data_IF_576423696233
#
_entry.id   IF_576423696233
#
_cell.length_a   1.000
_cell.length_b   1.000
_cell.length_c   1.000
_cell.angle_alpha   90.00
_cell.angle_beta   90.00
_cell.angle_gamma   90.00
#
_symmetry.space_group_name_H-M   'P 1'
#
loop_
_entity.id
_entity.type
_entity.pdbx_description
1 polymer ?
#
# COMPACT_ATOMS: atom_id res chain seq x y z
N UNK A 1 7.74 7.16 25.29
CA UNK A 1 8.13 6.05 24.51
C UNK A 1 8.54 4.91 24.90
N UNK A 2 8.03 3.96 24.15
CA UNK A 2 8.26 2.44 24.37
C UNK A 2 8.99 1.88 23.58
N UNK A 3 10.41 0.72 24.18
CA UNK A 3 11.04 0.46 23.39
C UNK A 3 10.73 -1.29 23.38
N UNK A 4 10.80 -1.96 22.58
CA UNK A 4 10.89 -3.09 22.79
C UNK A 4 12.13 -4.31 21.73
N UNK A 5 12.36 -5.37 22.60
CA UNK A 5 13.30 -5.97 21.92
C UNK A 5 13.05 -7.87 22.05
N UNK A 6 12.63 -7.84 20.53
CA UNK A 6 11.84 -8.97 19.93
C UNK A 6 12.16 -10.37 20.67
N UNK A 7 13.60 -10.57 21.47
CA UNK A 7 14.38 -11.52 21.73
C UNK A 7 15.09 -11.50 22.96
N UNK A 8 14.82 -10.61 24.27
CA UNK A 8 15.36 -10.44 25.25
C UNK A 8 14.77 -11.43 26.35
N UNK A 9 13.57 -11.87 26.20
CA UNK A 9 12.93 -13.09 27.36
C UNK A 9 12.19 -13.95 26.61
N UNK A 10 12.86 -15.70 26.33
CA UNK A 10 12.37 -16.29 25.75
C UNK A 10 11.06 -16.67 27.03
N UNK A 11 11.22 -16.55 27.90
CA UNK A 11 10.09 -16.72 28.70
C UNK A 11 8.71 -16.01 28.24
N UNK A 12 9.08 -14.87 28.21
CA UNK A 12 7.48 -14.80 27.60
C UNK A 12 6.89 -15.10 26.29
N UNK A 13 5.50 -15.06 26.41
CA UNK A 13 4.81 -15.56 25.16
C UNK A 13 4.63 -14.16 24.38
N UNK A 14 4.39 -14.71 23.08
CA UNK A 14 5.01 -13.44 21.70
C UNK A 14 4.14 -13.80 20.40
N UNK A 15 3.84 -12.52 19.79
CA UNK A 15 3.20 -12.45 19.05
C UNK A 15 3.96 -12.68 17.32
N UNK A 16 4.16 -13.35 16.40
CA UNK A 16 4.75 -13.46 15.46
C UNK A 16 3.80 -13.26 14.24
N UNK A 17 3.89 -12.29 13.53
CA UNK A 17 3.67 -11.74 12.46
C UNK A 17 4.47 -12.40 11.05
N UNK A 18 3.53 -13.59 10.43
CA UNK A 18 4.07 -14.53 9.88
C UNK A 18 3.36 -14.13 8.37
N UNK A 19 4.31 -13.79 7.23
CA UNK A 19 3.76 -13.67 5.97
C UNK A 19 3.78 -15.19 5.19
N UNK A 20 2.67 -15.28 4.35
CA UNK A 20 2.21 -16.58 3.62
C UNK A 20 2.35 -16.00 2.11
N UNK A 21 2.46 -17.48 1.73
CA UNK A 21 2.59 -17.25 0.32
C UNK A 21 1.33 -16.60 -0.52
N UNK A 22 1.64 -15.99 -1.73
CA UNK A 22 0.72 -15.03 -2.25
C UNK A 22 -0.17 -16.03 -3.63
N UNK A 23 0.54 -17.38 -3.60
CA UNK A 23 0.08 -18.49 -4.37
C UNK A 23 1.01 -19.26 -4.60
N UNK A 24 2.01 -19.51 -4.92
CA UNK A 24 3.12 -20.59 -4.86
C UNK A 24 3.48 -21.36 -3.52
N UNK A 25 3.82 -22.66 -3.02
CA UNK A 25 3.66 -23.07 -1.57
C UNK A 25 5.47 -22.49 -1.33
N UNK A 26 6.19 -22.48 -2.36
CA UNK A 26 7.76 -22.36 -2.11
C UNK A 26 8.24 -20.93 -1.87
N UNK A 27 7.26 -20.07 -1.65
CA UNK A 27 7.36 -18.68 -1.32
C UNK A 27 7.66 -18.50 0.15
N UNK A 28 7.13 -19.58 0.25
CA UNK A 28 6.90 -19.81 1.85
C UNK A 28 8.48 -19.81 2.86
N UNK A 29 8.64 -18.78 3.79
CA UNK A 29 10.42 -18.58 4.38
C UNK A 29 10.82 -20.05 4.88
N UNK A 30 11.67 -20.60 5.12
CA UNK A 30 12.14 -21.43 6.16
C UNK A 30 11.77 -20.95 7.75
N UNK A 31 12.45 -19.56 8.02
CA UNK A 31 11.93 -19.22 9.20
C UNK A 31 10.31 -19.47 9.38
N UNK A 32 9.25 -18.82 8.56
CA UNK A 32 8.02 -18.64 8.63
C UNK A 32 7.47 -19.92 8.60
N UNK A 33 8.03 -21.09 8.25
CA UNK A 33 7.88 -22.38 8.28
C UNK A 33 8.34 -22.89 9.86
N UNK A 34 9.21 -22.74 10.09
CA UNK A 34 9.65 -23.13 11.53
C UNK A 34 8.65 -22.40 12.67
N UNK A 35 8.45 -21.18 12.49
CA UNK A 35 7.75 -20.48 13.65
C UNK A 35 6.19 -21.13 13.79
N UNK A 36 5.95 -21.54 12.65
CA UNK A 36 3.81 -22.19 12.20
C UNK A 36 4.17 -23.34 12.90
N UNK A 37 5.49 -24.35 13.00
CA UNK A 37 5.52 -25.36 13.42
C UNK A 37 5.64 -25.31 15.54
N UNK A 38 6.35 -24.21 15.11
CA UNK A 38 6.58 -24.44 17.04
C UNK A 38 5.31 -23.34 17.65
N UNK A 39 4.45 -22.48 17.44
CA UNK A 39 3.65 -21.72 17.61
C UNK A 39 2.55 -22.58 18.67
N UNK A 40 1.91 -22.23 19.39
CA UNK A 40 1.10 -22.87 20.36
C UNK A 40 -0.12 -22.48 19.86
N UNK A 41 -0.58 -21.51 19.06
CA UNK A 41 -1.82 -20.87 18.50
C UNK A 41 -1.35 -20.44 16.79
N UNK A 42 -2.19 -20.63 16.23
CA UNK A 42 -2.14 -20.06 14.39
C UNK A 42 -3.74 -19.19 14.37
N UNK A 43 -3.35 -17.73 14.69
CA UNK A 43 -4.32 -16.75 14.01
C UNK A 43 -4.41 -15.97 13.25
N UNK A 44 -5.55 -16.70 12.63
CA UNK A 44 -5.76 -16.80 11.00
C UNK A 44 -7.19 -16.25 10.45
N UNK A 45 -7.24 -15.34 9.51
CA UNK A 45 -8.74 -14.64 8.61
C UNK A 45 -9.61 -15.51 8.66
N UNK A 46 -9.10 -16.50 7.65
CA UNK A 46 -10.29 -17.74 7.05
C UNK A 46 -9.42 -19.34 7.59
N UNK A 47 -9.73 -19.68 8.75
CA UNK A 47 -9.29 -21.32 8.92
C UNK A 47 -9.81 -22.30 7.76
N UNK A 48 -10.07 -22.11 7.23
CA UNK A 48 -10.56 -22.61 6.18
C UNK A 48 -9.28 -23.01 4.99
N UNK A 49 -9.42 -21.45 4.79
CA UNK A 49 -7.93 -21.05 3.30
C UNK A 49 -6.91 -21.50 4.15
N UNK A 50 -6.83 -20.68 5.22
CA UNK A 50 -5.16 -21.23 5.45
C UNK A 50 -5.34 -22.93 6.16
N UNK A 51 -6.05 -23.70 6.68
CA UNK A 51 -5.60 -24.83 6.88
C UNK A 51 -5.34 -25.42 5.79
N UNK A 52 -5.87 -25.61 4.60
CA UNK A 52 -5.46 -26.11 3.09
C UNK A 52 -3.90 -26.13 3.05
N UNK A 53 -3.41 -24.54 2.96
CA UNK A 53 -2.26 -24.28 3.11
C UNK A 53 -1.11 -24.95 4.28
N UNK A 54 -1.76 -24.78 5.76
CA UNK A 54 -1.00 -25.29 6.86
C UNK A 54 -0.63 -27.40 6.56
N UNK A 55 -1.79 -27.73 5.93
CA UNK A 55 -2.06 -29.06 5.64
C UNK A 55 -0.88 -29.59 4.79
N UNK A 56 -0.92 -28.69 3.47
CA UNK A 56 0.24 -28.86 2.38
C UNK A 56 1.58 -28.82 3.05
N UNK A 57 1.72 -27.85 4.06
CA UNK A 57 3.11 -28.10 4.87
C UNK A 57 3.24 -28.29 6.00
N UNK A 58 2.56 -29.35 6.70
CA UNK A 58 2.77 -30.35 7.22
C UNK A 58 2.19 -29.66 8.70
N UNK A 59 1.97 -28.91 8.66
CA UNK A 59 1.44 -28.09 9.93
C UNK A 59 -0.19 -27.96 10.50
N UNK A 60 -0.23 -28.74 11.83
CA UNK A 60 -1.30 -28.92 12.68
C UNK A 60 -1.60 -28.66 13.56
N UNK A 61 -1.14 -27.42 13.98
CA UNK A 61 -1.24 -26.55 15.60
C UNK A 61 -2.67 -25.76 15.17
N UNK A 62 -3.11 -25.76 16.26
CA UNK A 62 -4.42 -24.93 16.48
C UNK A 62 -4.81 -24.24 16.47
N UNK A 63 -5.74 -23.85 15.01
CA UNK A 63 -5.71 -22.56 14.66
C UNK A 63 -7.18 -21.30 15.27
N UNK A 64 -6.66 -20.43 15.46
CA UNK A 64 -8.32 -19.59 15.85
C UNK A 64 -8.90 -18.97 15.11
N UNK A 65 -9.44 -18.30 14.56
CA UNK A 65 -10.26 -17.56 13.43
C UNK A 65 -10.28 -16.27 14.68
N UNK A 66 -9.31 -15.21 13.53
CA UNK A 66 -9.31 -13.52 14.03
C UNK A 66 -9.51 -13.14 12.60
N UNK A 67 -10.79 -12.51 12.45
CA UNK A 67 -11.23 -11.77 11.32
C UNK A 67 -11.79 -10.38 12.09
N UNK A 68 -11.93 -9.12 10.50
CA UNK A 68 -12.77 -8.06 10.76
C UNK A 68 -14.05 -8.21 12.03
N UNK A 69 -14.83 -8.87 11.89
CA UNK A 69 -15.66 -8.87 12.84
C UNK A 69 -15.57 -9.13 14.28
N UNK A 70 -14.30 -10.24 14.63
CA UNK A 70 -14.14 -10.43 16.17
C UNK A 70 -13.06 -10.07 16.65
N UNK A 71 -12.36 -9.59 15.84
CA UNK A 71 -10.92 -8.99 15.75
C UNK A 71 -10.77 -8.11 17.47
N UNK A 72 -11.77 -7.24 17.16
CA UNK A 72 -11.57 -6.52 18.60
C UNK A 72 -12.13 -7.16 19.67
N UNK A 73 -12.90 -8.48 19.89
CA UNK A 73 -13.13 -9.09 20.99
C UNK A 73 -11.92 -9.92 21.22
N UNK A 74 -11.29 -10.71 20.38
CA UNK A 74 -10.33 -11.96 19.93
C UNK A 74 -9.10 -11.40 20.45
N UNK A 75 -8.65 -9.98 20.22
CA UNK A 75 -7.25 -9.30 20.58
C UNK A 75 -6.91 -9.53 21.91
N UNK A 76 -7.79 -9.26 22.71
CA UNK A 76 -7.38 -9.56 23.98
C UNK A 76 -7.57 -10.61 24.82
N UNK A 77 -8.23 -11.25 24.66
CA UNK A 77 -8.11 -13.07 24.77
C UNK A 77 -6.97 -13.55 24.48
N UNK A 78 -6.62 -13.26 23.29
CA UNK A 78 -4.96 -13.66 22.91
C UNK A 78 -3.65 -13.25 23.23
N UNK A 79 -4.24 -11.80 23.38
CA UNK A 79 -3.09 -10.81 24.32
C UNK A 79 -2.79 -11.48 25.68
N UNK A 80 -3.76 -12.21 26.65
CA UNK A 80 -3.99 -13.20 27.98
C UNK A 80 -2.98 -14.20 27.78
N UNK A 81 -3.32 -15.03 27.00
CA UNK A 81 -2.71 -16.19 26.50
C UNK A 81 -1.06 -15.72 26.18
N UNK A 82 -0.63 -14.92 25.30
CA UNK A 82 0.73 -14.66 25.66
C UNK A 82 1.38 -14.21 26.62
N UNK A 83 0.83 -13.33 27.62
CA UNK A 83 1.31 -12.55 29.17
C UNK A 83 1.47 -14.34 29.97
N UNK A 84 0.17 -15.52 29.55
CA UNK A 84 0.55 -16.51 30.56
C UNK A 84 1.44 -17.50 29.70
N UNK A 85 2.79 -16.51 28.70
CA UNK A 85 3.83 -17.72 27.89
C UNK A 85 3.22 -18.41 26.53
N UNK A 86 2.27 -18.41 25.92
CA UNK A 86 2.13 -18.81 24.80
C UNK A 86 2.53 -17.54 23.63
N UNK A 87 3.40 -18.93 22.65
CA UNK A 87 3.31 -18.37 21.24
C UNK A 87 2.44 -18.06 20.23
N UNK A 88 2.33 -16.98 20.01
CA UNK A 88 1.15 -16.95 18.59
C UNK A 88 1.53 -16.50 17.29
N UNK A 89 1.33 -17.08 16.36
CA UNK A 89 1.44 -16.50 15.06
C UNK A 89 0.22 -16.11 14.16
N UNK A 90 0.30 -15.19 13.74
CA UNK A 90 -1.05 -14.13 13.16
C UNK A 90 -0.56 -14.44 11.80
N UNK A 91 -1.93 -15.02 10.75
CA UNK A 91 -1.46 -15.06 9.61
C UNK A 91 -2.65 -14.63 8.94
N UNK A 92 -2.33 -13.95 7.70
CA UNK A 92 -3.34 -13.41 6.49
C UNK A 92 -4.15 -14.94 5.18
N UNK A 93 -4.97 -14.47 4.79
CA UNK A 93 -5.14 -15.78 4.13
C UNK A 93 -4.34 -15.42 2.61
N UNK A 94 -2.79 -14.70 2.32
CA UNK A 94 -2.44 -14.60 1.64
C UNK A 94 -1.60 -13.37 1.74
N UNK A 95 0.14 -13.44 1.69
CA UNK A 95 1.01 -12.49 1.87
C UNK A 95 1.67 -12.01 3.30
N UNK A 96 1.21 -11.03 3.25
CA UNK A 96 2.01 -10.09 4.54
C UNK A 96 0.49 -9.58 5.14
N UNK A 97 0.65 -10.27 6.75
CA UNK A 97 -0.47 -9.84 7.57
C UNK A 97 -0.48 -8.40 8.10
N UNK A 98 -1.42 -7.79 8.59
CA UNK A 98 -1.96 -6.55 8.87
C UNK A 98 -2.01 -5.64 7.79
N UNK A 99 -1.41 -5.93 6.90
CA UNK A 99 -1.81 -5.45 4.98
C UNK A 99 -3.42 -5.87 4.62
N UNK A 100 -4.05 -4.46 4.57
CA UNK A 100 -5.55 -4.58 4.27
C UNK A 100 -6.51 -6.41 4.40
N UNK A 101 -5.75 -5.95 6.13
CA UNK A 101 -6.38 -7.46 6.78
C UNK A 101 -6.48 -6.78 8.15
N UNK A 102 -7.22 -7.16 9.25
CA UNK A 102 -7.64 -7.00 10.94
C UNK A 102 -6.69 -6.94 11.84
N UNK A 103 -5.18 -7.27 11.45
CA UNK A 103 -4.18 -7.79 12.04
C UNK A 103 -3.70 -6.94 12.75
N UNK A 104 -3.96 -5.62 12.10
CA UNK A 104 -3.19 -4.07 13.00
C UNK A 104 -4.09 -3.82 14.89
N UNK A 105 -5.08 -4.41 14.91
CA UNK A 105 -5.79 -4.47 16.13
C UNK A 105 -5.28 -5.52 17.30
N UNK A 106 -4.23 -6.50 16.77
CA UNK A 106 -4.16 -7.46 17.99
C UNK A 106 -2.49 -7.12 18.26
N UNK A 107 -1.67 -6.54 16.92
CA UNK A 107 -1.01 -5.54 17.16
C UNK A 107 -0.64 -4.67 18.14
N UNK A 108 -2.03 -3.83 17.80
CA UNK A 108 -2.00 -2.81 18.98
C UNK A 108 -2.14 -2.99 20.38
N UNK A 109 -3.10 -4.04 20.95
CA UNK A 109 -2.94 -4.68 21.68
C UNK A 109 -2.22 -5.28 22.46
N UNK A 110 -1.00 -5.95 21.82
CA UNK A 110 0.05 -6.31 22.50
C UNK A 110 0.74 -5.37 22.16
N UNK A 111 1.00 -3.84 21.95
CA UNK A 111 2.22 -3.25 22.02
C UNK A 111 1.66 -2.66 23.28
N UNK A 112 -0.13 -1.90 23.84
CA UNK A 112 -0.67 -1.31 24.59
C UNK A 112 0.02 -2.70 26.08
N UNK A 113 -0.02 -3.93 25.84
CA UNK A 113 -0.23 -4.73 27.14
C UNK A 113 1.52 -5.33 27.21
N UNK A 114 2.57 -4.99 26.47
CA UNK A 114 3.86 -5.05 26.81
C UNK A 114 4.43 -6.44 26.32
N UNK A 115 3.04 -6.93 25.61
CA UNK A 115 3.78 -8.51 24.52
C UNK A 115 4.61 -8.52 23.29
N UNK A 116 5.75 -8.96 22.95
CA UNK A 116 6.71 -8.53 22.21
C UNK A 116 5.89 -9.06 20.79
N UNK A 117 5.80 -8.07 19.93
CA UNK A 117 5.73 -8.71 18.16
C UNK A 117 6.75 -8.66 17.21
N UNK A 118 7.12 -9.74 16.55
CA UNK A 118 8.25 -9.72 16.07
C UNK A 118 7.68 -10.57 14.55
N UNK A 119 7.77 -9.41 13.83
CA UNK A 119 7.07 -9.53 12.54
C UNK A 119 8.56 -10.24 11.34
N UNK A 120 8.21 -11.04 10.61
CA UNK A 120 8.96 -11.98 9.86
C UNK A 120 8.68 -11.31 8.56
N UNK A 121 10.20 -10.92 7.65
CA UNK A 121 10.16 -10.64 6.30
C UNK A 121 9.31 -11.91 5.58
N UNK A 122 8.83 -11.60 4.27
CA UNK A 122 7.87 -12.69 3.45
C UNK A 122 7.30 -12.15 2.41
N UNK A 123 6.28 -12.89 1.25
CA UNK A 123 5.80 -12.42 0.40
C UNK A 123 4.77 -11.62 0.45
N UNK A 124 4.97 -10.39 -0.19
CA UNK A 124 4.34 -9.53 -0.43
C UNK A 124 3.58 -8.91 -2.15
N UNK A 125 2.54 -8.83 -2.72
CA UNK A 125 2.10 -9.14 -3.59
C UNK A 125 2.87 -7.67 -4.32
N UNK A 126 2.74 -6.31 -3.71
CA UNK A 126 2.30 -4.94 -4.41
C UNK A 126 4.28 -4.75 -4.10
N UNK A 127 4.87 -5.32 -3.75
CA UNK A 127 6.00 -5.25 -3.53
C UNK A 127 6.33 -6.21 -4.46
N UNK A 128 6.74 -7.29 -4.74
CA UNK A 128 7.17 -8.13 -6.04
C UNK A 128 6.43 -7.72 -7.66
N UNK A 129 5.06 -7.15 -7.62
CA UNK A 129 4.70 -6.39 -8.96
C UNK A 129 5.44 -5.12 -9.18
N UNK A 130 5.66 -4.23 -7.89
CA UNK A 130 7.29 -3.27 -8.42
C UNK A 130 7.86 -3.00 -8.57
N UNK A 131 8.60 -4.00 -7.85
CA UNK A 131 10.24 -4.71 -8.50
C UNK A 131 10.14 -5.31 -10.08
N UNK A 132 9.11 -5.51 -10.29
CA UNK A 132 8.70 -6.22 -11.78
C UNK A 132 8.01 -5.32 -12.76
N UNK A 133 7.76 -4.37 -12.33
CA UNK A 133 6.77 -3.16 -13.23
C UNK A 133 7.54 -2.53 -14.12
N UNK A 134 8.72 -2.32 -14.29
CA UNK A 134 9.64 -1.40 -14.89
C UNK A 134 9.45 0.36 -14.48
N UNK A 135 8.15 0.28 -13.55
CA UNK A 135 8.41 1.78 -12.87
C UNK A 135 10.06 2.18 -11.58
N UNK A 136 10.13 3.04 -11.35
CA UNK A 136 10.50 3.49 -10.21
C UNK A 136 9.83 2.91 -8.80
N UNK A 137 10.97 1.85 -8.39
CA UNK A 137 10.51 1.41 -6.94
C UNK A 137 10.60 2.77 -6.07
N UNK A 138 10.87 4.39 -5.92
CA UNK A 138 10.75 4.95 -4.99
C UNK A 138 10.95 6.16 -5.42
N UNK A 139 10.43 7.09 -4.97
CA UNK A 139 8.97 6.82 -4.17
C UNK A 139 7.91 6.17 -4.52
N UNK A 140 7.33 5.23 -3.58
CA UNK A 140 6.34 4.90 -3.99
C UNK A 140 4.85 5.16 -3.02
N UNK A 141 3.33 4.94 -3.48
CA UNK A 141 2.52 4.84 -2.49
C UNK A 141 1.84 3.97 -2.62
N UNK A 142 1.05 3.23 -1.70
CA UNK A 142 0.50 1.97 -1.47
C UNK A 142 -1.29 2.40 -1.25
N UNK A 143 -2.06 2.32 -1.47
CA UNK A 143 -3.82 2.20 -1.53
C UNK A 143 -4.46 1.44 -1.00
N UNK A 144 -3.82 0.18 -0.86
CA UNK A 144 -4.83 -1.03 -0.82
C UNK A 144 -5.63 -1.58 -1.52
N UNK A 145 -7.08 -1.68 -1.19
CA UNK A 145 -7.94 -1.71 -2.30
C UNK A 145 -8.89 -0.71 -2.50
N UNK A 146 -9.28 0.15 -3.83
CA UNK A 146 -10.02 1.37 -3.99
C UNK A 146 -11.51 1.37 -3.52
N UNK A 147 -12.17 2.37 -3.30
CA UNK A 147 -13.39 2.42 -2.91
C UNK A 147 -14.36 1.66 -3.91
N UNK A 148 -15.98 1.21 -3.60
CA UNK A 148 -16.36 0.56 -4.30
C UNK A 148 -17.11 1.53 -5.33
N UNK A 149 -17.50 2.72 -4.92
CA UNK A 149 -17.87 3.53 -5.55
C UNK A 149 -17.04 4.41 -6.20
N UNK A 150 -17.72 5.30 -7.76
CA UNK A 150 -16.87 5.62 -7.85
C UNK A 150 -16.48 7.19 -7.45
N UNK A 151 -17.99 7.80 -7.25
CA UNK A 151 -17.92 8.91 -6.53
C UNK A 151 -16.48 9.32 -5.27
N UNK A 152 -16.34 7.99 -4.11
CA UNK A 152 -15.30 7.69 -3.24
C UNK A 152 -14.10 7.63 -4.17
N UNK A 153 -13.86 6.72 -5.06
CA UNK A 153 -12.89 6.29 -5.77
C UNK A 153 -12.21 7.55 -6.29
N UNK A 154 -12.94 8.90 -7.03
CA UNK A 154 -12.24 10.08 -7.29
C UNK A 154 -11.48 10.59 -6.66
N UNK A 155 -11.15 10.65 -5.49
CA UNK A 155 -10.30 11.62 -4.54
C UNK A 155 -9.29 10.97 -4.42
N UNK A 156 -8.90 9.71 -4.55
CA UNK A 156 -7.81 8.71 -4.55
C UNK A 156 -7.26 8.67 -5.98
N UNK A 157 -8.16 9.04 -7.25
CA UNK A 157 -7.79 8.97 -8.69
C UNK A 157 -6.88 10.28 -8.75
N UNK A 158 -7.86 11.26 -8.30
CA UNK A 158 -7.36 12.65 -8.17
C UNK A 158 -5.78 12.81 -7.25
N UNK A 159 -5.31 12.25 -6.31
CA UNK A 159 -4.26 12.06 -5.95
C UNK A 159 -3.31 11.36 -6.57
N UNK A 160 -3.66 10.24 -7.36
CA UNK A 160 -2.70 9.27 -8.05
C UNK A 160 -2.32 10.40 -9.55
N UNK A 161 -3.36 11.14 -10.19
CA UNK A 161 -3.01 11.62 -11.06
C UNK A 161 -2.14 12.71 -10.61
N UNK A 162 -2.24 13.38 -9.23
CA UNK A 162 -1.15 14.45 -8.85
C UNK A 162 0.26 13.60 -8.21
N UNK A 163 0.33 12.51 -8.05
CA UNK A 163 1.36 11.78 -7.40
C UNK A 163 2.77 11.93 -8.37
N UNK A 164 3.76 12.60 -7.48
CA UNK A 164 5.04 11.90 -8.43
C UNK A 164 6.05 10.82 -7.92
N UNK A 165 5.20 9.49 -7.32
CA UNK A 165 5.17 8.91 -7.10
C UNK A 165 4.47 7.33 -7.46
N UNK A 166 5.31 6.41 -8.07
CA UNK A 166 4.43 5.11 -8.27
C UNK A 166 3.03 5.03 -7.75
N UNK A 167 1.84 4.73 -8.01
CA UNK A 167 1.31 4.33 -7.22
C UNK A 167 0.52 3.14 -7.61
N UNK A 168 0.00 2.66 -6.18
CA UNK A 168 -0.30 0.79 -6.23
C UNK A 168 -1.25 0.75 -5.54
N UNK A 169 -2.37 -0.49 -6.21
CA UNK A 169 -3.37 -0.78 -5.52
C UNK A 169 -3.87 -2.11 -6.03
N UNK A 170 -4.50 -3.17 -5.58
CA UNK A 170 -5.47 -4.14 -5.49
C UNK A 170 -6.40 -3.92 -5.93
N UNK A 171 -7.09 -5.01 -6.99
CA UNK A 171 -8.17 -4.31 -7.58
C UNK A 171 -8.66 -6.48 -7.60
N UNK A 172 -9.89 -6.53 -7.86
CA UNK A 172 -10.68 -7.91 -7.87
C UNK A 172 -11.01 -7.87 -9.80
N UNK A 173 -10.92 -8.77 -10.01
CA UNK A 173 -11.07 -9.07 -11.98
C UNK A 173 -12.46 -8.48 -12.33
N UNK A 174 -13.62 -8.57 -11.81
CA UNK A 174 -14.67 -8.44 -11.99
C UNK A 174 -14.91 -6.68 -11.89
N UNK A 175 -14.06 -5.94 -11.28
CA UNK A 175 -13.78 -4.85 -11.37
C UNK A 175 -12.81 -4.00 -12.01
N UNK A 176 -11.90 -4.49 -12.29
CA UNK A 176 -10.93 -3.88 -13.37
C UNK A 176 -10.86 -3.15 -14.41
N UNK A 177 -11.65 -3.56 -15.23
CA UNK A 177 -12.25 -2.84 -16.65
C UNK A 177 -12.89 -1.81 -16.03
N UNK A 178 -13.46 -1.80 -14.42
CA UNK A 178 -14.65 -0.25 -14.73
C UNK A 178 -13.44 0.71 -13.69
N UNK A 179 -12.94 0.09 -12.78
CA UNK A 179 -11.98 0.93 -12.59
C UNK A 179 -10.72 1.40 -13.35
N UNK A 180 -10.58 0.47 -14.64
CA UNK A 180 -9.86 1.54 -15.43
C UNK A 180 -10.16 2.57 -16.23
N UNK A 181 -11.44 2.14 -16.70
CA UNK A 181 -12.25 3.18 -17.51
C UNK A 181 -12.39 4.72 -16.45
N UNK A 182 -13.06 4.92 -15.23
CA UNK A 182 -12.90 5.35 -14.27
C UNK A 182 -11.88 6.13 -13.72
N UNK A 183 -10.64 5.54 -13.79
CA UNK A 183 -8.97 6.09 -14.04
C UNK A 183 -9.25 7.08 -15.25
N UNK A 184 -9.91 6.45 -16.19
CA UNK A 184 -9.04 7.52 -18.06
C UNK A 184 -10.29 8.83 -17.95
N UNK A 185 -11.37 9.16 -16.64
CA UNK A 185 -11.99 10.11 -16.87
C UNK A 185 -11.33 11.40 -15.61
N UNK A 186 -10.35 10.87 -15.29
CA UNK A 186 -9.35 11.77 -14.23
C UNK A 186 -7.76 11.79 -14.56
N UNK A 187 -7.44 10.92 -14.82
CA UNK A 187 -5.36 10.53 -15.56
C UNK A 187 -5.76 10.72 -16.69
N UNK A 188 -4.54 11.37 -17.64
CA UNK A 188 -4.48 10.91 -19.18
C UNK A 188 -3.90 9.80 -19.56
N UNK A 189 -5.23 9.32 -20.98
CA UNK A 189 -4.97 8.28 -21.54
C UNK A 189 -3.98 7.63 -21.83
N UNK A 190 -2.77 8.62 -21.84
CA UNK A 190 -1.30 8.18 -22.12
C UNK A 190 -0.53 7.56 -21.19
N UNK A 191 -1.14 8.10 -19.70
CA UNK A 191 -0.72 7.23 -18.32
C UNK A 191 0.23 6.16 -18.57
N UNK A 192 1.17 5.66 -18.26
CA UNK A 192 1.79 4.39 -18.32
C UNK A 192 0.89 3.52 -17.16
N UNK A 193 0.64 2.16 -17.15
CA UNK A 193 -0.24 1.49 -16.52
C UNK A 193 0.50 -0.03 -16.32
N UNK A 194 0.83 -0.82 -15.41
CA UNK A 194 0.95 -2.19 -15.25
C UNK A 194 -0.20 -2.59 -14.41
N UNK A 195 -0.70 -4.01 -15.31
CA UNK A 195 -1.73 -4.52 -14.14
C UNK A 195 -0.54 -6.53 -14.29
N UNK A 196 -0.48 -6.54 -13.11
CA UNK A 196 0.06 -7.65 -12.53
C UNK A 196 -0.57 -8.78 -12.19
N UNK A 197 -0.99 -9.69 -12.89
CA UNK A 197 -2.45 -10.62 -12.64
C UNK A 197 -1.76 -11.82 -12.06
N UNK A 198 -2.37 -12.62 -10.88
CA UNK A 198 -1.86 -13.82 -10.69
C UNK A 198 -0.62 -14.52 -10.17
N UNK A 199 0.01 -13.14 -9.63
CA UNK A 199 1.74 -13.22 -9.59
C UNK A 199 2.01 -14.76 -8.77
N UNK A 200 2.88 -15.03 -8.97
CA UNK A 200 3.84 -16.41 -8.41
C UNK A 200 3.24 -17.61 -8.83
N UNK A 201 1.72 -17.45 -9.49
CA UNK A 201 0.80 -18.96 -9.94
C UNK A 201 1.42 -18.97 -11.04
N UNK A 202 0.82 -20.64 -12.07
CA UNK A 202 1.23 -20.99 -13.56
C UNK A 202 0.74 -19.95 -14.81
N UNK A 203 -0.34 -18.54 -14.43
CA UNK A 203 -1.26 -17.76 -15.06
C UNK A 203 -0.09 -16.54 -14.65
N UNK A 204 0.89 -16.25 -13.97
CA UNK A 204 1.73 -15.06 -13.94
C UNK A 204 1.71 -14.21 -15.30
N UNK A 205 1.20 -13.51 -14.92
CA UNK A 205 1.53 -12.14 -16.34
C UNK A 205 1.39 -10.78 -15.71
N UNK A 206 2.19 -10.00 -16.62
CA UNK A 206 2.37 -8.35 -16.84
C UNK A 206 1.95 -8.19 -17.95
N UNK A 207 0.73 -6.97 -17.55
CA UNK A 207 -0.08 -6.38 -19.04
C UNK A 207 0.67 -4.65 -18.47
N UNK A 208 1.50 -4.42 -19.83
CA UNK A 208 1.76 -3.20 -19.79
C UNK A 208 1.92 -1.92 -20.72
N UNK A 209 1.10 -0.81 -21.10
CA UNK A 209 0.72 -0.10 -21.70
C UNK A 209 0.41 1.29 -21.16
N UNK A 210 0.01 2.10 -22.10
CA UNK A 210 -0.63 3.22 -21.69
C UNK A 210 -2.22 2.76 -21.24
N UNK A 211 -2.61 3.88 -20.34
CA UNK A 211 -4.04 3.93 -19.59
C UNK A 211 -4.98 3.05 -21.11
N UNK A 212 -5.30 3.50 -22.00
CA UNK A 212 -5.83 3.79 -23.24
C UNK A 212 -5.53 1.84 -24.09
N UNK A 213 -4.47 1.91 -23.74
CA UNK A 213 -4.22 0.43 -24.46
C UNK A 213 -4.52 -0.93 -23.65
N UNK A 214 -4.24 -0.23 -22.07
CA UNK A 214 -4.72 -1.87 -21.40
C UNK A 214 -5.90 -1.66 -21.31
N UNK A 215 -6.99 -1.04 -20.70
CA UNK A 215 -8.39 -0.61 -21.02
C UNK A 215 -8.88 -1.54 -22.31
N UNK A 216 -8.43 -1.23 -23.45
CA UNK A 216 -8.64 -1.88 -24.95
C UNK A 216 -8.37 -3.40 -24.48
N UNK A 217 -7.55 -3.43 -24.31
CA UNK A 217 -7.19 -4.74 -23.73
C UNK A 217 -7.95 -5.39 -22.91
N UNK A 218 -8.21 -4.79 -22.40
CA UNK A 218 -9.45 -5.93 -21.03
C UNK A 218 -10.68 -5.88 -21.69
N UNK A 219 -11.43 -5.23 -22.42
CA UNK A 219 -12.44 -5.12 -23.27
C UNK A 219 -12.50 -6.17 -24.15
N UNK A 220 -11.43 -6.72 -24.92
CA UNK A 220 -11.47 -7.81 -25.45
C UNK A 220 -11.29 -9.26 -24.49
N UNK A 221 -10.22 -9.29 -23.74
CA UNK A 221 -9.89 -10.24 -23.13
C UNK A 221 -10.72 -9.90 -21.39
N UNK A 222 -11.38 -10.37 -21.06
CA UNK A 222 -12.10 -10.57 -19.60
C UNK A 222 -10.70 -10.99 -18.88
N UNK A 223 -11.01 -10.03 -17.72
CA UNK A 223 -9.65 -9.80 -16.54
C UNK A 223 -10.22 -11.74 -15.73
N UNK A 224 -9.63 -12.06 -15.19
CA UNK A 224 -9.71 -13.18 -14.54
C UNK A 224 -8.39 -13.30 -13.29
N UNK A 225 -8.55 -13.63 -12.06
CA UNK A 225 -7.47 -13.92 -11.13
C UNK A 225 -6.97 -12.86 -10.69
N UNK A 226 -6.20 -12.55 -9.98
CA UNK A 226 -5.98 -11.33 -8.53
C UNK A 226 -5.01 -10.12 -9.56
N UNK A 227 -5.23 -9.04 -9.35
CA UNK A 227 -4.85 -7.67 -9.80
C UNK A 227 -4.12 -7.10 -8.75
N UNK A 228 -2.77 -6.92 -9.21
CA UNK A 228 -1.96 -5.07 -8.60
C UNK A 228 -2.09 -4.73 -9.37
N UNK A 229 -2.45 -3.52 -9.39
CA UNK A 229 -2.61 -2.31 -10.27
C UNK A 229 -1.70 -1.42 -9.60
N UNK A 230 -0.64 -0.75 -10.82
CA UNK A 230 0.50 0.09 -10.84
C UNK A 230 0.32 0.72 -11.67
N UNK A 231 0.38 2.50 -11.56
CA UNK A 231 0.42 3.85 -12.10
C UNK A 231 1.37 4.67 -12.67
N UNK A 232 2.21 4.79 -12.98
CA UNK A 232 3.23 5.46 -13.52
C UNK A 232 3.26 7.37 -12.73
N UNK A 233 4.69 7.66 -12.54
CA UNK A 233 4.43 8.87 -11.35
C UNK A 233 4.30 10.14 -12.94
N UNK A 234 3.34 11.41 -12.50
CA UNK A 234 3.50 12.54 -12.96
C UNK A 234 4.66 12.95 -13.37
N UNK A 235 4.87 12.68 -14.48
CA UNK A 235 5.76 13.88 -15.29
C UNK A 235 5.88 15.17 -15.96
N UNK A 236 4.87 15.39 -16.19
CA UNK A 236 4.32 16.42 -16.29
C UNK A 236 4.40 17.41 -15.75
N UNK A 237 5.67 18.85 -16.27
CA UNK A 237 5.44 20.15 -15.21
C UNK A 237 4.48 20.87 -14.79
N UNK A 238 3.95 20.64 -13.59
CA UNK A 238 3.06 21.83 -13.70
C UNK A 238 3.10 23.11 -13.97
N UNK A 239 2.43 24.10 -14.72
CA UNK A 239 2.85 25.12 -15.32
C UNK A 239 1.68 26.14 -14.37
N UNK A 240 2.48 26.67 -12.74
CA UNK A 240 1.59 27.22 -12.33
C UNK A 240 1.26 28.33 -13.15
N UNK A 241 0.07 28.50 -13.02
CA UNK A 241 -0.75 30.16 -13.67
C UNK A 241 -0.28 31.51 -12.74
N UNK A 242 -0.46 32.44 -13.31
CA UNK A 242 -0.22 33.48 -12.96
C UNK A 242 -0.34 33.91 -11.15
N UNK A 243 -1.95 33.45 -10.75
CA UNK A 243 -2.45 33.74 -9.49
C UNK A 243 -1.20 32.60 -8.31
N UNK A 244 -0.99 31.64 -9.02
CA UNK A 244 -0.13 30.61 -8.01
C UNK A 244 1.27 30.77 -7.88
N UNK A 245 1.79 31.13 -9.01
CA UNK A 245 2.65 32.24 -8.90
C UNK A 245 3.34 33.51 -8.10
N UNK A 246 2.08 34.08 -7.70
CA UNK A 246 2.20 35.35 -6.66
C UNK A 246 1.77 34.56 -5.43
N UNK A 247 1.19 33.66 -5.44
CA UNK A 247 0.48 33.03 -3.86
C UNK A 247 2.05 32.45 -3.53
N UNK A 248 2.86 31.65 -3.93
CA UNK A 248 4.35 31.15 -3.66
C UNK A 248 5.54 32.01 -3.53
N UNK A 249 5.13 33.44 -4.28
CA UNK A 249 5.90 34.21 -4.09
C UNK A 249 5.71 34.55 -2.11
N UNK A 250 4.41 35.03 -1.99
CA UNK A 250 3.48 35.65 -1.18
C UNK A 250 4.10 34.26 0.25
N UNK A 251 4.27 33.30 0.39
CA UNK A 251 4.33 32.63 1.38
C UNK A 251 6.02 32.21 1.29
N UNK A 252 6.91 32.61 0.19
CA UNK A 252 8.43 32.80 0.67
C UNK A 252 8.44 33.92 1.34
N UNK A 253 7.95 35.48 1.33
CA UNK A 253 8.40 36.24 1.89
C UNK A 253 7.23 36.13 3.50
N UNK A 254 6.44 35.34 3.50
CA UNK A 254 6.03 35.14 5.08
C UNK A 254 7.24 34.61 5.52
N UNK A 255 8.09 33.54 5.24
CA UNK A 255 8.97 32.43 5.36
C UNK A 255 10.30 33.58 6.14
N UNK A 256 10.17 34.75 5.48
CA UNK A 256 11.32 35.63 6.06
C UNK A 256 12.47 36.13 4.80
N UNK A 257 11.60 35.55 3.43
CA UNK A 257 12.41 35.80 2.62
C UNK A 257 12.28 37.18 1.95
N UNK A 258 13.56 38.43 1.40
CA UNK A 258 12.47 39.43 0.51
C UNK A 258 12.14 38.93 -0.74
N UNK A 259 11.62 39.69 -0.58
CA UNK A 259 9.86 40.78 -2.00
C UNK A 259 11.26 40.20 -3.31
N UNK A 260 12.00 41.15 -3.25
CA UNK A 260 13.11 40.79 -4.33
C UNK A 260 13.55 39.35 -5.06
N UNK A 261 13.93 38.85 -3.86
CA UNK A 261 14.62 37.43 -3.51
C UNK A 261 13.29 36.63 -4.23
N UNK A 262 12.30 36.15 -3.45
CA UNK A 262 11.10 35.35 -3.44
C UNK A 262 10.47 35.77 -5.07
N UNK A 263 10.73 37.05 -5.89
CA UNK A 263 10.37 37.04 -7.25
C UNK A 263 11.26 36.22 -8.12
N UNK A 264 12.39 36.60 -7.84
CA UNK A 264 13.72 36.26 -8.17
C UNK A 264 13.78 34.90 -8.39
N UNK A 265 13.52 33.64 -7.26
CA UNK A 265 13.88 32.52 -7.09
C UNK A 265 12.50 31.73 -7.30
N UNK A 266 11.01 32.32 -7.30
CA UNK A 266 9.78 31.62 -7.86
C UNK A 266 9.77 32.05 -9.48
N UNK A 267 10.49 33.00 -10.37
CA UNK A 267 10.50 33.24 -12.16
C UNK A 267 11.52 32.61 -12.33
N UNK A 268 12.84 32.31 -11.59
CA UNK A 268 13.40 31.24 -11.98
C UNK A 268 13.50 29.98 -12.05
N UNK A 269 12.61 29.43 -10.80
CA UNK A 269 12.62 27.97 -10.74
C UNK A 269 11.13 27.63 -11.72
N UNK A 270 10.60 28.22 -12.07
CA UNK A 270 8.71 28.33 -13.03
C UNK A 270 9.68 28.48 -14.60
N UNK A 271 10.69 29.33 -14.63
CA UNK A 271 10.88 29.83 -15.87
C UNK A 271 10.16 30.76 -17.03
N UNK A 272 9.52 31.61 -15.88
CA UNK A 272 8.70 32.66 -16.29
C UNK A 272 9.29 34.23 -16.32
N UNK A 273 8.69 35.37 -16.75
CA UNK A 273 9.23 36.64 -16.87
C UNK A 273 9.24 37.26 -15.36
N UNK A 274 10.45 37.24 -15.07
CA UNK A 274 10.40 38.45 -13.61
C UNK A 274 9.58 39.76 -13.54
N UNK A 275 10.15 40.54 -14.11
CA UNK A 275 9.13 41.49 -14.49
C UNK A 275 7.50 41.08 -14.75
N UNK A 276 6.98 39.94 -15.48
CA UNK A 276 5.31 39.89 -15.75
C UNK A 276 5.02 39.87 -14.10
N UNK A 277 5.62 38.81 -13.30
CA UNK A 277 5.31 38.20 -11.77
C UNK A 277 5.69 38.89 -10.75
N UNK A 278 6.40 40.02 -11.32
CA UNK A 278 6.52 40.99 -10.13
C UNK A 278 5.24 42.45 -10.14
N UNK A 279 4.75 42.69 -11.63
CA UNK A 279 3.89 43.40 -11.53
C UNK A 279 2.38 43.11 -10.92
N UNK A 280 2.17 41.94 -11.59
CA UNK A 280 1.07 40.64 -10.68
C UNK A 280 0.84 40.74 -9.50
N UNK A 281 2.47 40.47 -8.81
CA UNK A 281 2.03 40.44 -6.89
C UNK A 281 2.16 41.88 -7.17
N UNK A 282 2.47 42.76 -7.30
CA UNK A 282 1.80 44.26 -7.29
C UNK A 282 0.37 44.84 -7.38
N UNK A 283 0.12 43.98 -8.38
CA UNK A 283 -1.48 44.51 -8.40
C UNK A 283 -2.25 43.83 -7.54
N UNK A 284 -2.03 42.41 -7.39
CA UNK A 284 -2.65 41.73 -6.31
C UNK A 284 -2.66 42.38 -5.06
N UNK A 285 -2.07 43.30 -4.72
CA UNK A 285 -1.69 43.89 -3.27
C UNK A 285 -2.56 44.98 -3.21
N UNK A 286 -3.27 45.51 -3.95
CA UNK A 286 -3.87 46.91 -4.21
C UNK A 286 -5.77 46.96 -4.22
N UNK A 287 -6.03 45.78 -3.46
CA UNK A 287 -7.45 45.47 -3.61
C UNK A 287 -7.58 44.96 -1.65
#
# INVERSE_FOLDING_TARGET
MQTQHSYANDQQGKLYLVPTPIGNLEDITIRAKRILEEADYIAAEDTRTSGIMLDRLGIHNKMVAFHKFNSKEKAPELVKLMQEGATIAEISDAGMPVISDPGYILVQECIKSNVPVVPLPGPSAFATALIASGFDGQPFTYYGFLPRKASQQRPFLEEINASRATSIFYEAPHRLLKTLEQMLEVLPGGRQVVCARELTKIHEEFIRGSLEEVIQHFKEVDPRGEFVVLVSPNTEEKTLDWADLVKLVKEQVAQGVSKKDAIKQVAKSQGVSKNELYDRYHQEGAK
#
